data_IF_381120964507
#
_entry.id   IF_381120964507
#
_cell.length_a   1.000
_cell.length_b   1.000
_cell.length_c   1.000
_cell.angle_alpha   90.00
_cell.angle_beta   90.00
_cell.angle_gamma   90.00
#
_symmetry.space_group_name_H-M   'P 1'
#
loop_
_entity.id
_entity.type
_entity.pdbx_description
1 polymer ?
#
# COMPACT_ATOMS: atom_id res chain seq x y z
N UNK A 1 -29.71 12.83 -36.49
CA UNK A 1 -28.74 12.05 -37.27
C UNK A 1 -27.70 12.32 -35.55
N UNK A 2 -28.18 11.65 -35.04
CA UNK A 2 -27.36 11.32 -33.23
C UNK A 2 -26.03 10.57 -33.16
N UNK A 3 -25.24 10.98 -32.95
CA UNK A 3 -23.92 10.52 -32.72
C UNK A 3 -23.11 11.01 -31.91
N UNK A 4 -23.44 12.32 -31.03
CA UNK A 4 -22.36 12.43 -29.87
C UNK A 4 -22.78 11.70 -28.11
N UNK A 5 -23.71 11.34 -28.04
CA UNK A 5 -23.99 10.93 -25.80
C UNK A 5 -23.02 8.97 -26.00
N UNK A 6 -22.65 8.64 -26.57
CA UNK A 6 -22.73 7.17 -26.29
C UNK A 6 -21.40 7.08 -26.18
N UNK A 7 -20.45 7.41 -26.29
CA UNK A 7 -18.43 7.24 -25.52
C UNK A 7 -18.16 7.85 -24.29
N UNK A 8 -18.88 7.68 -23.58
CA UNK A 8 -18.30 7.84 -21.76
C UNK A 8 -19.39 6.51 -21.31
N UNK A 9 -19.29 5.42 -21.89
CA UNK A 9 -19.56 3.83 -21.11
C UNK A 9 -18.69 3.17 -21.34
N UNK A 10 -17.33 4.04 -21.11
CA UNK A 10 -16.40 2.75 -20.44
C UNK A 10 -15.87 2.79 -19.23
N UNK A 11 -16.62 0.97 -18.31
CA UNK A 11 -16.33 0.25 -17.64
C UNK A 11 -15.43 1.06 -16.99
N UNK A 12 -15.58 1.54 -15.63
CA UNK A 12 -15.38 1.88 -14.30
C UNK A 12 -15.67 0.84 -14.20
N UNK A 13 -14.49 -0.24 -13.71
CA UNK A 13 -15.33 -2.10 -12.75
C UNK A 13 -15.68 -1.38 -11.38
N UNK A 14 -16.30 -2.05 -10.91
CA UNK A 14 -17.37 -1.89 -9.40
C UNK A 14 -15.72 -2.42 -8.40
N UNK A 15 -14.63 -3.03 -8.56
CA UNK A 15 -13.54 -3.25 -8.04
C UNK A 15 -12.70 -2.68 -7.50
N UNK A 16 -12.96 -1.31 -8.42
CA UNK A 16 -12.12 0.05 -8.49
C UNK A 16 -12.85 1.44 -7.66
N UNK A 17 -14.23 1.36 -7.19
CA UNK A 17 -15.12 2.38 -7.02
C UNK A 17 -14.74 1.95 -5.31
N UNK A 18 -14.68 0.57 -4.71
CA UNK A 18 -14.55 0.02 -3.34
C UNK A 18 -13.23 0.37 -2.52
N UNK A 19 -12.07 0.21 -3.16
CA UNK A 19 -10.43 1.00 -2.82
C UNK A 19 -11.13 2.45 -2.84
N UNK A 20 -11.21 2.75 -3.90
CA UNK A 20 -11.70 4.61 -3.69
C UNK A 20 -12.16 4.83 -2.60
N UNK A 21 -13.77 4.46 -2.15
CA UNK A 21 -14.11 4.62 -1.27
C UNK A 21 -13.55 4.26 0.22
N UNK A 22 -12.98 3.48 0.84
CA UNK A 22 -12.24 3.06 1.39
C UNK A 22 -11.13 4.40 1.91
N UNK A 23 -10.51 4.99 0.56
CA UNK A 23 -9.65 5.95 0.98
C UNK A 23 -10.57 7.22 1.46
N UNK A 24 -11.73 7.40 0.87
CA UNK A 24 -12.42 8.61 0.92
C UNK A 24 -13.23 8.42 2.68
N UNK A 25 -13.68 7.21 3.04
CA UNK A 25 -14.01 6.84 4.19
C UNK A 25 -13.03 7.19 5.54
N UNK A 26 -11.26 6.49 4.71
CA UNK A 26 -10.70 7.34 6.10
C UNK A 26 -10.15 8.61 6.02
N UNK A 27 -11.19 9.63 5.26
CA UNK A 27 -10.59 11.04 5.46
C UNK A 27 -11.54 11.73 5.33
N UNK A 28 -13.29 11.34 4.80
CA UNK A 28 -14.26 12.25 5.18
C UNK A 28 -15.09 11.37 6.48
N UNK A 29 -15.11 11.66 7.80
CA UNK A 29 -15.89 12.05 8.50
C UNK A 29 -15.34 12.41 9.64
N UNK A 30 -15.09 14.09 10.37
CA UNK A 30 -14.71 14.08 11.33
C UNK A 30 -15.98 14.51 11.35
N UNK A 31 -16.88 14.37 12.10
CA UNK A 31 -17.50 15.19 13.31
C UNK A 31 -17.08 15.02 14.51
N UNK A 32 -16.78 16.35 14.68
CA UNK A 32 -16.16 16.76 16.13
C UNK A 32 -17.50 16.58 16.54
N UNK A 33 -17.60 15.23 17.72
CA UNK A 33 -18.58 15.71 18.88
C UNK A 33 -18.15 14.78 20.16
N UNK A 34 -17.74 14.93 21.12
CA UNK A 34 -17.02 14.33 22.15
C UNK A 34 -18.36 13.39 22.21
N UNK A 35 -18.64 12.72 22.52
CA UNK A 35 -19.18 11.97 23.66
C UNK A 35 -18.74 10.26 24.07
N UNK A 36 -17.56 10.83 25.23
CA UNK A 36 -16.55 9.68 25.80
C UNK A 36 -17.61 9.06 26.22
N UNK A 37 -17.77 7.20 25.82
CA UNK A 37 -18.27 6.65 26.56
C UNK A 37 -17.20 4.83 26.68
N UNK A 38 -15.88 5.55 27.00
CA UNK A 38 -14.88 4.99 27.03
C UNK A 38 -13.88 5.45 28.31
N UNK A 39 -13.30 4.87 29.29
CA UNK A 39 -12.24 5.61 30.00
C UNK A 39 -11.48 5.69 30.04
N UNK A 40 -10.86 7.00 29.53
CA UNK A 40 -9.65 7.26 29.00
C UNK A 40 -8.16 6.82 29.75
N UNK A 41 -8.67 6.79 30.64
CA UNK A 41 -7.48 5.97 31.85
C UNK A 41 -7.37 4.36 31.47
N UNK A 42 -8.25 3.64 30.94
CA UNK A 42 -7.91 1.95 30.13
C UNK A 42 -6.66 2.09 29.12
N UNK A 43 -6.42 2.92 28.31
CA UNK A 43 -6.07 3.34 26.89
C UNK A 43 -4.83 4.01 26.81
N UNK A 44 -4.67 4.88 28.05
CA UNK A 44 -3.37 6.10 28.47
C UNK A 44 -1.93 4.66 28.56
N UNK A 45 -2.37 3.28 29.44
CA UNK A 45 -1.25 2.57 30.03
C UNK A 45 -0.84 1.57 28.84
N UNK A 46 -1.03 1.40 27.63
CA UNK A 46 -1.14 1.07 26.56
C UNK A 46 -0.07 1.15 25.19
N UNK A 47 0.47 2.41 25.74
CA UNK A 47 1.34 3.36 24.50
C UNK A 47 2.33 3.22 25.17
N UNK A 48 3.29 1.70 25.39
CA UNK A 48 4.80 2.38 25.40
C UNK A 48 4.91 0.78 24.69
N UNK A 49 5.13 1.35 22.80
CA UNK A 49 6.66 0.32 22.53
C UNK A 49 6.02 0.51 21.23
N UNK A 50 6.99 0.70 20.03
CA UNK A 50 6.98 1.56 18.76
C UNK A 50 6.55 0.61 17.58
N UNK A 51 5.34 0.94 16.95
CA UNK A 51 4.70 0.24 15.94
C UNK A 51 3.11 -0.37 15.96
N UNK A 52 2.19 -0.34 15.07
CA UNK A 52 2.65 0.77 13.90
C UNK A 52 1.30 2.01 14.51
N UNK A 53 2.55 2.80 13.34
CA UNK A 53 2.53 4.88 13.66
C UNK A 53 2.69 5.17 12.75
N UNK A 54 2.65 5.08 11.54
CA UNK A 54 3.57 6.19 10.72
C UNK A 54 1.69 6.85 9.98
N UNK A 55 0.91 5.28 9.49
CA UNK A 55 -0.47 6.22 9.06
C UNK A 55 -2.03 5.06 9.47
N UNK A 56 -1.71 4.04 10.31
CA UNK A 56 -2.20 3.16 10.68
C UNK A 56 -1.88 2.62 12.48
N UNK A 57 -2.62 3.20 12.82
CA UNK A 57 -2.67 3.33 14.12
C UNK A 57 -2.50 2.08 14.85
N UNK A 58 -2.30 1.39 15.79
CA UNK A 58 -2.54 0.07 16.32
C UNK A 58 -4.26 0.39 17.29
N UNK A 59 -4.29 1.59 17.89
CA UNK A 59 -5.74 1.65 18.48
C UNK A 59 -6.73 1.73 17.13
N UNK A 60 -6.65 2.00 15.63
CA UNK A 60 -7.45 2.33 14.55
C UNK A 60 -7.62 0.31 14.02
N UNK A 61 -6.63 -0.55 14.55
CA UNK A 61 -6.57 -1.70 13.72
C UNK A 61 -7.70 -2.50 14.98
N UNK A 62 -7.49 -1.89 16.29
CA UNK A 62 -8.47 -2.60 17.17
C UNK A 62 -9.80 -2.12 16.89
N UNK A 63 -10.28 -0.56 17.09
CA UNK A 63 -11.09 0.02 16.64
C UNK A 63 -12.28 -1.08 15.45
N UNK A 64 -11.06 -1.25 14.34
CA UNK A 64 -11.89 -1.52 13.46
C UNK A 64 -12.63 -3.11 13.62
N UNK A 65 -11.69 -3.73 14.31
CA UNK A 65 -11.91 -5.28 14.48
C UNK A 65 -12.85 -5.23 15.43
N UNK A 66 -12.96 -4.48 16.80
CA UNK A 66 -14.07 -4.07 17.35
C UNK A 66 -15.85 -3.96 16.67
N UNK A 67 -15.72 -2.77 15.53
CA UNK A 67 -16.87 -2.77 14.29
C UNK A 67 -16.90 -3.93 13.81
N UNK A 68 -15.77 -5.22 13.47
CA UNK A 68 -16.37 -6.03 12.85
C UNK A 68 -16.96 -7.72 13.62
N UNK A 69 -16.13 -7.72 15.08
CA UNK A 69 -16.95 -7.98 15.98
C UNK A 69 -18.17 -7.83 16.74
N UNK A 70 -18.94 -6.23 16.53
CA UNK A 70 -20.56 -6.08 16.62
C UNK A 70 -20.81 -5.85 15.56
N UNK A 71 -21.07 -6.84 13.92
CA UNK A 71 -21.62 -7.09 13.09
C UNK A 71 -22.03 -5.36 12.58
N UNK A 72 -21.07 -4.91 12.24
CA UNK A 72 -21.11 -3.86 11.43
C UNK A 72 -21.09 -4.26 10.22
N UNK A 73 -22.01 -3.86 9.22
CA UNK A 73 -21.70 -4.58 8.10
C UNK A 73 -21.14 -3.77 6.91
N UNK A 74 -20.52 -2.23 7.30
CA UNK A 74 -19.40 -1.37 6.40
C UNK A 74 -18.27 -2.40 6.67
N UNK A 75 -17.83 -2.68 7.74
CA UNK A 75 -16.58 -2.90 8.67
C UNK A 75 -16.60 -4.61 7.80
N UNK A 76 -17.47 -5.42 7.99
CA UNK A 76 -17.58 -6.94 7.52
C UNK A 76 -17.48 -6.72 6.12
N UNK A 77 -17.89 -5.95 5.12
CA UNK A 77 -17.68 -5.86 3.80
C UNK A 77 -16.51 -5.67 3.22
N UNK A 78 -15.70 -4.29 3.95
CA UNK A 78 -14.34 -4.21 3.74
C UNK A 78 -13.40 -5.22 4.07
N UNK A 79 -13.77 -5.76 5.34
CA UNK A 79 -12.66 -6.96 6.11
C UNK A 79 -12.51 -8.01 4.92
N UNK A 80 -14.39 -8.47 4.54
CA UNK A 80 -14.24 -9.79 3.38
C UNK A 80 -13.44 -9.26 1.72
N UNK A 81 -13.50 -8.40 1.36
CA UNK A 81 -12.82 -7.50 0.17
C UNK A 81 -11.17 -7.80 0.51
N UNK A 82 -10.96 -7.12 1.61
CA UNK A 82 -9.71 -7.21 2.00
C UNK A 82 -8.88 -8.84 2.16
N UNK A 83 -9.35 -9.91 2.83
CA UNK A 83 -9.08 -11.10 3.20
C UNK A 83 -9.38 -11.56 1.21
N UNK A 84 -10.56 -11.68 0.51
CA UNK A 84 -10.14 -11.80 -0.36
C UNK A 84 -9.59 -11.45 -1.09
N UNK A 85 -8.68 -10.52 -1.37
CA UNK A 85 -7.52 -10.13 -1.86
C UNK A 85 -6.44 -10.82 -1.33
N UNK A 86 -5.97 -10.55 -0.44
CA UNK A 86 -5.09 -11.07 0.25
C UNK A 86 -5.03 -12.90 -0.12
N UNK A 87 -5.87 -13.34 0.13
CA UNK A 87 -5.94 -14.99 -0.49
C UNK A 87 -5.63 -15.41 -1.95
N UNK A 88 -6.18 -13.94 -2.92
CA UNK A 88 -5.43 -14.17 -4.29
C UNK A 88 -3.55 -14.01 -4.07
N UNK A 89 -3.32 -12.94 -3.78
CA UNK A 89 -2.18 -12.50 -3.51
C UNK A 89 -1.22 -13.58 -3.02
N UNK A 90 -1.57 -14.40 -1.92
CA UNK A 90 -0.94 -15.73 -1.32
C UNK A 90 -0.25 -16.79 -2.68
N UNK A 91 -1.02 -16.75 -3.97
CA UNK A 91 -0.05 -17.27 -5.33
C UNK A 91 0.46 -16.28 -5.94
N UNK A 92 0.60 -14.98 -5.53
CA UNK A 92 1.67 -13.93 -6.68
C UNK A 92 2.57 -14.37 -5.95
N UNK A 93 3.79 -13.93 -7.25
CA UNK A 93 5.37 -14.74 -7.48
C UNK A 93 5.83 -13.23 -7.31
N UNK A 94 6.62 -12.47 -5.96
CA UNK A 94 7.61 -11.26 -6.16
C UNK A 94 8.26 -10.85 -7.80
N UNK A 95 7.89 -9.87 -8.32
CA UNK A 95 8.89 -9.39 -9.31
C UNK A 95 9.12 -7.89 -9.19
N UNK A 96 10.62 -8.54 -8.79
CA UNK A 96 11.58 -7.25 -8.32
C UNK A 96 12.36 -6.80 -9.10
N UNK A 97 12.80 -5.50 -9.30
CA UNK A 97 13.55 -4.80 -10.40
C UNK A 97 15.11 -5.82 -9.83
N UNK A 98 15.71 -6.24 -10.76
CA UNK A 98 17.05 -6.85 -10.69
C UNK A 98 17.96 -5.74 -11.03
N UNK A 99 19.24 -5.36 -10.06
CA UNK A 99 20.65 -4.63 -10.39
C UNK A 99 20.07 -3.36 -9.99
N UNK A 100 20.86 -1.84 -10.76
CA UNK A 100 20.15 -0.58 -10.42
C UNK A 100 18.73 -0.15 -10.89
N UNK A 101 17.81 0.43 -10.15
CA UNK A 101 16.31 0.75 -10.42
C UNK A 101 16.80 2.24 -10.90
N UNK A 102 16.54 2.14 -12.91
CA UNK A 102 16.68 3.15 -12.95
C UNK A 102 15.68 3.16 -14.21
N UNK A 103 14.93 3.88 -13.72
CA UNK A 103 13.80 4.54 -14.32
C UNK A 103 13.33 5.84 -15.46
N UNK A 104 13.17 5.10 -16.75
CA UNK A 104 13.14 7.25 -17.64
C UNK A 104 12.83 7.63 -17.40
N UNK A 105 12.80 8.84 -18.31
CA UNK A 105 11.45 9.89 -18.00
C UNK A 105 9.99 9.83 -18.58
N UNK A 106 9.13 10.01 -18.28
CA UNK A 106 7.69 9.50 -18.31
C UNK A 106 7.21 10.42 -19.50
N UNK A 107 7.67 11.42 -20.03
CA UNK A 107 7.53 12.27 -21.54
C UNK A 107 8.35 11.95 -22.37
N UNK A 108 9.37 10.75 -22.42
CA UNK A 108 10.31 10.14 -23.76
C UNK A 108 9.69 9.48 -24.44
N UNK A 109 10.66 8.94 -25.15
CA UNK A 109 10.42 7.65 -26.10
C UNK A 109 10.35 6.16 -25.31
N UNK A 110 11.10 6.18 -24.52
CA UNK A 110 10.98 5.13 -23.24
C UNK A 110 9.88 5.23 -22.11
N UNK A 111 8.89 6.27 -22.28
CA UNK A 111 7.72 6.08 -21.71
C UNK A 111 6.92 4.61 -21.33
N UNK A 112 6.55 3.38 -22.42
CA UNK A 112 6.24 2.52 -22.12
C UNK A 112 7.44 1.69 -20.82
N UNK A 113 8.67 1.84 -20.72
CA UNK A 113 9.34 1.46 -19.75
C UNK A 113 9.46 1.83 -18.59
N UNK A 114 9.32 3.19 -18.33
CA UNK A 114 9.06 3.56 -17.38
C UNK A 114 6.99 3.59 -16.80
N UNK A 115 6.61 3.32 -17.48
CA UNK A 115 4.79 2.25 -16.71
C UNK A 115 5.00 0.96 -16.17
N UNK A 116 6.02 0.39 -17.03
CA UNK A 116 6.28 -0.88 -17.10
C UNK A 116 6.84 -0.92 -15.51
N UNK A 117 7.91 -0.23 -15.00
CA UNK A 117 8.49 -0.29 -14.23
C UNK A 117 7.54 0.36 -12.62
N UNK A 118 6.42 1.37 -12.91
CA UNK A 118 6.20 2.16 -12.03
C UNK A 118 5.01 1.30 -11.85
N UNK A 119 3.99 0.34 -13.02
CA UNK A 119 3.43 -1.04 -12.52
C UNK A 119 4.04 -2.13 -11.77
N UNK A 120 5.39 -2.52 -12.23
CA UNK A 120 6.00 -3.28 -11.38
C UNK A 120 6.18 -3.02 -9.99
N UNK A 121 6.76 -1.90 -9.68
CA UNK A 121 6.76 -1.52 -7.72
C UNK A 121 5.83 -1.54 -7.44
N UNK A 122 4.47 -0.46 -8.17
CA UNK A 122 3.26 -0.27 -7.64
C UNK A 122 3.06 -1.62 -7.27
N UNK A 123 2.36 -2.61 -8.00
CA UNK A 123 2.14 -3.78 -7.40
C UNK A 123 2.47 -4.55 -6.58
N UNK A 124 3.89 -4.61 -6.68
CA UNK A 124 4.37 -5.26 -5.25
C UNK A 124 4.48 -4.88 -3.97
N UNK A 125 4.39 -3.40 -3.98
CA UNK A 125 4.20 -2.58 -2.91
C UNK A 125 2.28 -2.60 -2.35
N UNK A 126 2.07 -2.89 -3.17
CA UNK A 126 0.42 -2.90 -2.95
C UNK A 126 -0.26 -4.18 -2.34
N UNK A 127 1.07 -5.64 -3.02
CA UNK A 127 0.94 -6.79 -2.12
C UNK A 127 1.30 -6.26 -1.21
N UNK A 128 2.40 -6.69 -1.07
CA UNK A 128 3.14 -6.44 0.50
C UNK A 128 2.26 -5.69 1.23
N UNK A 129 1.66 -4.73 1.41
CA UNK A 129 0.33 -3.70 1.66
C UNK A 129 -0.58 -4.64 2.28
N UNK A 130 -1.40 -5.29 1.21
CA UNK A 130 -2.64 -5.55 1.61
C UNK A 130 -2.41 -6.95 2.22
N UNK A 131 -1.07 -7.54 2.13
CA UNK A 131 -0.89 -8.56 3.09
C UNK A 131 -0.89 -8.56 4.50
N UNK A 132 0.22 -7.51 4.53
CA UNK A 132 0.17 -7.24 6.32
C UNK A 132 -0.71 -6.91 6.93
N UNK A 133 -1.94 -6.13 5.88
CA UNK A 133 -3.15 -5.18 6.46
C UNK A 133 -3.88 -6.67 6.61
N UNK A 134 -4.20 -7.53 6.17
CA UNK A 134 -5.06 -9.13 6.44
C UNK A 134 -4.24 -9.64 7.86
N UNK A 135 -3.01 -9.98 7.62
CA UNK A 135 -2.12 -9.90 8.69
C UNK A 135 -3.00 -9.35 10.32
N UNK A 136 -2.78 -8.30 9.94
CA UNK A 136 -3.49 -7.08 10.85
C UNK A 136 -5.00 -7.25 11.67
N UNK A 137 -5.37 -7.38 10.79
CA UNK A 137 -6.77 -8.19 11.27
C UNK A 137 -7.03 -9.49 11.05
N UNK A 138 -6.91 -10.55 10.44
CA UNK A 138 -7.04 -11.95 10.87
C UNK A 138 -6.00 -12.32 11.74
N UNK A 139 -4.93 -12.19 12.22
CA UNK A 139 -3.64 -12.50 12.89
C UNK A 139 -3.33 -13.61 12.45
N UNK A 140 -3.61 -14.36 11.14
CA UNK A 140 -3.38 -14.90 10.35
C UNK A 140 -1.67 -14.78 9.75
N UNK A 141 -0.99 -16.33 10.01
CA UNK A 141 1.03 -15.64 10.17
C UNK A 141 0.77 -15.72 8.33
N UNK A 142 0.50 -16.51 7.84
CA UNK A 142 0.47 -17.18 6.30
C UNK A 142 0.56 -15.60 5.35
N UNK A 143 -0.49 -14.66 5.55
CA UNK A 143 -0.16 -13.39 5.00
C UNK A 143 0.90 -12.57 5.82
N UNK A 144 1.56 -12.61 7.06
CA UNK A 144 2.81 -11.92 6.94
C UNK A 144 4.05 -12.54 6.57
N UNK A 145 4.01 -13.60 6.21
CA UNK A 145 5.29 -14.55 5.33
C UNK A 145 5.26 -14.30 3.94
N UNK A 146 3.59 -14.60 3.54
CA UNK A 146 3.93 -13.76 2.19
C UNK A 146 4.40 -12.29 2.18
N UNK A 147 4.02 -11.36 2.72
CA UNK A 147 4.34 -9.92 2.70
C UNK A 147 5.79 -9.68 3.25
N UNK A 148 6.41 -10.57 4.02
CA UNK A 148 7.70 -10.65 3.64
C UNK A 148 8.74 -11.10 2.51
N UNK A 149 7.85 -12.16 2.25
CA UNK A 149 8.17 -12.45 0.99
C UNK A 149 8.64 -11.38 -0.03
N UNK A 150 7.75 -10.62 -0.02
CA UNK A 150 7.45 -9.42 -1.37
C UNK A 150 8.68 -8.67 -0.88
N UNK A 151 8.65 -8.03 0.33
CA UNK A 151 9.19 -7.28 0.75
C UNK A 151 11.13 -7.60 0.85
N UNK A 152 11.19 -8.81 1.36
CA UNK A 152 12.84 -9.27 1.05
C UNK A 152 12.97 -9.49 -0.17
N UNK A 153 11.94 -9.89 -1.14
CA UNK A 153 12.17 -10.09 -3.05
C UNK A 153 13.52 -8.81 -3.32
N UNK A 154 12.52 -7.40 -3.26
CA UNK A 154 12.56 -6.26 -3.38
C UNK A 154 14.53 -5.86 -2.69
N UNK A 155 14.48 -6.14 -1.13
CA UNK A 155 16.03 -5.89 -0.67
C UNK A 155 16.62 -6.62 -1.01
N UNK A 156 16.83 -7.92 -1.66
CA UNK A 156 17.71 -8.80 -2.11
C UNK A 156 18.29 -8.79 -3.53
N UNK A 157 17.20 -7.70 -4.61
CA UNK A 157 17.73 -7.69 -5.59
C UNK A 157 17.57 -6.19 -6.14
N UNK A 158 17.28 -5.39 -5.61
CA UNK A 158 17.42 -3.44 -5.90
C UNK A 158 18.84 -3.29 -5.18
N UNK A 159 20.02 -2.46 -5.80
CA UNK A 159 21.26 -2.55 -5.29
C UNK A 159 21.10 -0.82 -5.02
N UNK A 160 20.60 -0.15 -5.71
CA UNK A 160 20.30 1.42 -5.52
C UNK A 160 19.74 1.99 -6.38
N UNK A 161 18.71 2.94 -6.17
CA UNK A 161 18.22 3.72 -6.90
C UNK A 161 19.34 4.52 -7.71
N UNK A 162 18.88 4.87 -9.07
CA UNK A 162 19.67 5.46 -9.57
C UNK A 162 18.97 6.61 -10.79
N UNK A 163 19.34 7.39 -10.69
CA UNK A 163 18.51 8.68 -11.95
C UNK A 163 18.79 8.24 -12.79
N UNK A 164 17.10 7.91 -13.19
CA UNK A 164 17.17 7.50 -14.64
C UNK A 164 17.38 8.12 -16.06
N UNK A 165 18.52 9.20 -16.18
CA UNK A 165 18.75 9.90 -16.76
C UNK A 165 20.26 8.92 -17.68
N UNK A 166 20.64 9.04 -19.09
CA UNK A 166 21.36 8.92 -19.68
C UNK A 166 23.00 9.41 -19.08
N UNK A 167 24.17 8.88 -19.22
CA UNK A 167 24.90 9.51 -18.76
C UNK A 167 25.65 11.05 -19.10
N UNK A 168 25.22 10.96 -20.59
CA UNK A 168 24.97 12.31 -21.02
C UNK A 168 24.13 13.01 -20.61
N UNK A 169 23.18 13.46 -20.05
CA UNK A 169 22.83 13.78 -18.87
C UNK A 169 23.02 14.84 -18.61
N UNK A 170 24.16 14.20 -17.95
CA UNK A 170 25.09 14.90 -17.05
C UNK A 170 25.60 16.67 -17.36
N UNK A 171 25.73 16.40 -19.07
CA UNK A 171 26.75 17.29 -19.32
C UNK A 171 25.68 18.08 -20.60
N UNK A 172 24.39 18.28 -20.86
CA UNK A 172 23.59 18.64 -21.34
C UNK A 172 22.55 19.34 -20.70
N UNK A 173 22.49 19.00 -19.13
CA UNK A 173 21.62 19.87 -18.31
C UNK A 173 19.71 19.24 -18.43
N UNK A 174 19.71 18.55 -19.41
CA UNK A 174 18.96 17.55 -19.34
C UNK A 174 17.67 17.20 -18.16
N UNK A 175 16.47 16.94 -18.11
CA UNK A 175 15.85 16.37 -17.32
C UNK A 175 16.41 15.03 -16.63
N UNK A 176 16.70 14.83 -15.70
CA UNK A 176 17.18 13.68 -14.98
C UNK A 176 15.57 12.64 -14.85
N UNK A 177 16.02 11.38 -14.90
CA UNK A 177 15.10 10.55 -15.02
C UNK A 177 13.89 10.09 -13.65
N UNK A 178 12.90 9.53 -14.23
CA UNK A 178 12.10 9.05 -13.48
C UNK A 178 11.88 9.04 -11.91
N UNK A 179 13.35 8.45 -11.71
CA UNK A 179 13.52 7.03 -10.88
C UNK A 179 13.23 7.77 -9.71
N UNK A 180 13.54 8.84 -9.13
CA UNK A 180 12.58 9.20 -7.83
C UNK A 180 11.48 9.80 -7.47
N UNK A 181 10.64 9.73 -8.52
CA UNK A 181 9.73 10.38 -8.45
C UNK A 181 8.79 9.10 -8.60
N UNK A 182 9.06 7.96 -9.24
CA UNK A 182 8.45 6.53 -9.20
C UNK A 182 8.46 5.77 -7.81
N UNK A 183 9.83 6.10 -7.13
CA UNK A 183 9.98 5.50 -6.14
C UNK A 183 9.01 6.33 -5.14
N UNK A 184 9.28 7.65 -4.72
CA UNK A 184 8.81 7.99 -3.92
C UNK A 184 6.84 7.85 -3.92
N UNK A 185 6.61 7.16 -4.96
CA UNK A 185 4.65 7.27 -5.11
C UNK A 185 4.61 5.56 -4.30
N UNK A 186 5.38 4.83 -4.55
CA UNK A 186 5.31 3.13 -4.17
C UNK A 186 6.05 2.75 -3.58
N UNK A 187 7.21 3.56 -3.01
CA UNK A 187 8.05 2.78 -1.67
C UNK A 187 6.75 2.95 -0.75
N UNK A 188 6.85 4.12 -0.38
CA UNK A 188 5.52 4.50 1.17
C UNK A 188 4.93 3.20 1.46
N UNK A 189 4.18 2.14 0.38
CA UNK A 189 3.66 0.85 0.97
C UNK A 189 4.36 -0.05 1.47
N UNK A 190 5.38 -0.37 0.90
CA UNK A 190 6.38 -1.03 1.52
C UNK A 190 7.00 -0.75 2.72
N UNK A 191 6.93 0.67 3.52
CA UNK A 191 7.36 1.12 4.39
C UNK A 191 6.22 0.89 5.43
N UNK A 192 5.08 1.00 4.86
CA UNK A 192 3.81 1.07 5.31
C UNK A 192 3.93 -0.60 6.03
N UNK A 193 3.63 -1.71 4.66
CA UNK A 193 3.70 -2.85 5.33
C UNK A 193 5.00 -3.81 6.22
N UNK A 194 6.20 -2.98 6.33
CA UNK A 194 7.22 -3.39 7.43
C UNK A 194 6.54 -2.37 8.66
N UNK A 195 6.53 -1.55 8.33
CA UNK A 195 5.68 -0.85 10.31
C UNK A 195 4.92 -1.63 10.47
N UNK A 196 3.96 -1.94 9.82
CA UNK A 196 2.56 -3.29 10.53
C UNK A 196 3.24 -4.15 10.97
N UNK A 197 3.74 -5.21 10.26
CA UNK A 197 4.31 -6.51 10.54
C UNK A 197 5.46 -6.15 11.76
N UNK A 198 6.21 -5.29 11.51
CA UNK A 198 7.20 -4.87 12.75
C UNK A 198 6.41 -5.02 14.00
N UNK A 199 5.17 -3.54 14.08
CA UNK A 199 4.44 -3.49 14.92
C UNK A 199 4.07 -4.51 15.54
N UNK A 200 3.64 -5.65 15.02
CA UNK A 200 2.95 -6.83 15.37
C UNK A 200 3.92 -7.91 15.47
N UNK A 201 5.13 -7.75 15.65
CA UNK A 201 5.76 -8.61 16.06
C UNK A 201 6.34 -10.19 14.85
N UNK A 202 5.68 -10.03 13.85
CA UNK A 202 6.01 -10.81 12.76
C UNK A 202 7.45 -10.72 12.38
N UNK A 203 8.42 -9.39 12.44
CA UNK A 203 9.80 -8.97 12.31
C UNK A 203 10.33 -8.60 13.30
N UNK A 204 11.28 -9.39 13.49
CA UNK A 204 12.27 -8.89 14.91
C UNK A 204 12.99 -7.69 14.86
N UNK A 205 13.04 -6.90 15.39
CA UNK A 205 14.05 -5.79 16.08
C UNK A 205 15.42 -6.36 16.17
N UNK A 206 16.45 -6.63 14.72
CA UNK A 206 17.57 -6.86 15.11
C UNK A 206 18.48 -5.94 15.03
#
# INVERSE_FOLDING_TARGET
MDLTINRIKEKISPRKVGIFFLIILLFSHIPSRANSWIPTSTISTLIKSPGPNLLLTRRRIEEVKLAISRHNQIAISAYNELIGEANALLYTEPNPIKGEVRIPLFYSKKQHIQQMYSRQIGTDALSAYILALAYAFSNNKIYADKSIEFLLAWVKNCTRPVDGGDFWNIFTGEKKGDTPIVISYHFPKFIMAFDILQGLSAISKE
#
